data_IF_481686478410
#
_entry.id   IF_481686478410
#
_cell.length_a   1.000
_cell.length_b   1.000
_cell.length_c   1.000
_cell.angle_alpha   90.00
_cell.angle_beta   90.00
_cell.angle_gamma   90.00
#
_symmetry.space_group_name_H-M   'P 1'
#
loop_
_entity.id
_entity.type
_entity.pdbx_description
1 polymer ?
#
# COMPACT_ATOMS: atom_id res chain seq x y z
N UNK A 1 -1.22 -15.24 6.75
CA UNK A 1 -0.67 -13.81 6.91
C UNK A 1 -1.23 -13.51 5.73
N UNK A 2 -0.90 -13.98 4.09
CA UNK A 2 -1.47 -12.81 3.32
C UNK A 2 -3.08 -12.53 2.92
N UNK A 3 -3.72 -13.77 3.71
CA UNK A 3 -5.13 -12.66 3.19
C UNK A 3 -5.78 -11.95 4.41
N UNK A 4 -5.04 -11.74 5.39
CA UNK A 4 -5.26 -10.91 6.18
C UNK A 4 -4.81 -9.34 5.44
N UNK A 5 -3.39 -9.71 4.66
CA UNK A 5 -3.14 -7.91 4.29
C UNK A 5 -3.78 -7.89 3.04
N UNK A 6 -4.37 -9.03 2.12
CA UNK A 6 -5.18 -8.44 1.47
C UNK A 6 -6.40 -8.05 2.00
N UNK A 7 -6.78 -8.26 2.68
CA UNK A 7 -8.37 -7.80 3.18
C UNK A 7 -7.87 -6.40 3.93
N UNK A 8 -7.06 -5.91 4.67
CA UNK A 8 -6.26 -4.80 5.44
C UNK A 8 -6.31 -3.60 4.17
N UNK A 9 -5.61 -4.25 2.72
CA UNK A 9 -5.50 -3.51 1.33
C UNK A 9 -6.90 -3.23 0.65
N UNK A 10 -7.67 -3.98 0.56
CA UNK A 10 -9.10 -4.16 -0.16
C UNK A 10 -10.20 -3.00 1.05
N UNK A 11 -10.00 -3.25 2.62
CA UNK A 11 -10.94 -2.25 3.44
C UNK A 11 -10.40 -0.58 3.41
N UNK A 12 -8.57 -0.44 2.92
CA UNK A 12 -8.23 0.91 3.14
C UNK A 12 -8.57 1.31 1.81
N UNK A 13 -8.41 0.65 0.62
CA UNK A 13 -8.50 1.40 -0.91
C UNK A 13 -10.07 1.41 -1.78
N UNK A 14 -11.07 0.23 -1.26
CA UNK A 14 -11.83 -0.32 -2.08
C UNK A 14 -11.24 -1.01 -3.36
N UNK A 15 -10.43 -1.31 -3.24
CA UNK A 15 -9.76 -2.17 -4.48
C UNK A 15 -10.62 -3.82 -4.40
N UNK A 16 -10.23 -4.35 -6.25
CA UNK A 16 -10.40 -5.82 -5.73
C UNK A 16 -9.35 -6.59 -5.28
N UNK A 17 -10.20 -7.38 -4.64
CA UNK A 17 -9.13 -8.42 -4.16
C UNK A 17 -7.50 -9.10 -4.82
N UNK A 18 -8.39 -8.88 -6.31
CA UNK A 18 -7.29 -9.11 -7.42
C UNK A 18 -6.00 -8.31 -7.14
N UNK A 19 -6.38 -6.97 -7.62
CA UNK A 19 -5.60 -5.96 -7.85
C UNK A 19 -4.76 -5.56 -6.14
N UNK A 20 -5.12 -5.92 -5.03
CA UNK A 20 -5.11 -5.66 -3.85
C UNK A 20 -3.67 -7.36 -3.33
N UNK A 21 -3.96 -7.94 -4.18
CA UNK A 21 -2.78 -9.50 -4.32
C UNK A 21 -1.77 -9.10 -4.86
N UNK A 22 -1.78 -8.31 -6.02
CA UNK A 22 -0.55 -8.04 -7.41
C UNK A 22 -0.07 -7.47 -6.33
N UNK A 23 -0.69 -5.66 -6.15
CA UNK A 23 0.44 -5.15 -5.58
C UNK A 23 0.81 -5.60 -4.10
N UNK A 24 0.46 -6.31 -3.46
CA UNK A 24 0.62 -6.96 -1.97
C UNK A 24 2.00 -8.01 -2.68
N UNK A 25 2.32 -8.50 -3.74
CA UNK A 25 3.57 -9.06 -4.36
C UNK A 25 4.38 -8.24 -4.71
N UNK A 26 4.18 -6.73 -5.06
CA UNK A 26 4.97 -5.59 -6.08
C UNK A 26 5.91 -5.25 -4.27
N UNK A 27 5.06 -5.43 -3.26
CA UNK A 27 5.90 -5.05 -2.05
C UNK A 27 6.30 -5.74 -1.10
N UNK A 28 6.26 -6.81 -1.47
CA UNK A 28 6.65 -8.02 -0.53
C UNK A 28 5.92 -8.31 0.82
N UNK A 29 4.54 -7.92 0.53
CA UNK A 29 3.47 -8.00 1.62
C UNK A 29 3.13 -6.93 2.35
N UNK A 30 3.75 -6.08 2.26
CA UNK A 30 3.58 -4.95 3.10
C UNK A 30 2.80 -4.06 2.75
N UNK A 31 1.86 -4.08 4.13
CA UNK A 31 0.39 -3.38 3.71
C UNK A 31 0.20 -1.95 3.64
N UNK A 32 1.07 -0.89 3.95
CA UNK A 32 1.35 0.33 4.01
C UNK A 32 1.68 0.88 2.72
N UNK A 33 3.07 0.00 2.09
CA UNK A 33 3.51 1.07 0.48
C UNK A 33 1.85 0.43 0.13
N UNK A 34 1.63 -0.73 0.26
CA UNK A 34 0.44 -1.39 -1.36
C UNK A 34 -0.92 -0.85 -1.06
N UNK A 35 -1.25 0.23 0.50
CA UNK A 35 -2.37 0.89 -0.17
C UNK A 35 -1.64 1.84 0.21
N UNK A 36 -0.82 2.91 0.03
CA UNK A 36 0.24 4.21 -0.91
C UNK A 36 -0.12 4.11 -2.46
N UNK A 37 0.42 3.01 -2.97
CA UNK A 37 0.27 2.45 -4.33
C UNK A 37 -0.79 2.25 -5.08
N UNK A 38 -2.17 1.76 -4.49
CA UNK A 38 -3.45 2.31 -4.82
C UNK A 38 -3.82 3.01 -4.92
N UNK A 39 -3.49 3.97 -3.78
CA UNK A 39 -4.37 5.64 -3.47
C UNK A 39 -3.66 6.54 -4.15
N UNK A 40 -2.60 6.65 -4.44
CA UNK A 40 -1.58 7.65 -4.82
C UNK A 40 -1.27 7.54 -6.62
N UNK A 41 -1.30 6.56 -6.85
CA UNK A 41 -0.63 5.89 -8.40
C UNK A 41 0.82 5.55 -8.29
N UNK A 42 1.37 5.47 -7.18
CA UNK A 42 2.83 5.46 -7.06
C UNK A 42 3.40 3.89 -7.82
N UNK A 43 4.80 3.16 -8.06
CA UNK A 43 5.46 2.24 -7.55
C UNK A 43 5.86 1.84 -6.19
N UNK A 44 6.07 0.65 -6.04
CA UNK A 44 6.33 0.53 -4.90
C UNK A 44 7.25 0.89 -3.95
N UNK A 45 8.47 1.23 -5.12
CA UNK A 45 9.78 2.07 -4.81
C UNK A 45 9.46 4.01 -4.45
N UNK A 46 8.82 4.34 -5.23
CA UNK A 46 8.01 5.19 -4.79
C UNK A 46 7.48 5.37 -3.31
N UNK A 47 6.37 4.74 -3.36
CA UNK A 47 5.99 4.27 -2.18
C UNK A 47 6.06 4.10 -1.00
N UNK A 48 7.69 3.16 -1.28
CA UNK A 48 8.93 2.93 0.07
C UNK A 48 9.01 4.22 0.54
N UNK A 49 9.80 5.28 -0.05
CA UNK A 49 10.27 6.34 -0.37
C UNK A 49 9.71 7.12 0.29
N UNK A 50 8.14 7.28 0.17
CA UNK A 50 7.40 8.87 0.46
C UNK A 50 7.14 7.71 1.69
N UNK A 51 7.21 6.55 2.34
CA UNK A 51 6.47 6.55 3.40
C UNK A 51 8.00 6.49 4.27
N UNK A 52 8.74 6.77 4.11
CA UNK A 52 10.04 6.31 4.80
C UNK A 52 10.29 8.30 5.06
N UNK A 53 10.13 9.14 4.43
CA UNK A 53 9.90 10.31 4.34
C UNK A 53 8.92 10.89 5.01
N UNK A 54 7.66 10.34 5.49
CA UNK A 54 6.99 10.17 6.63
C UNK A 54 7.02 9.59 7.90
N UNK A 55 8.08 8.85 8.32
CA UNK A 55 8.22 8.11 9.15
C UNK A 55 7.67 7.08 9.28
N UNK A 56 6.86 6.52 8.01
CA UNK A 56 5.80 5.12 7.80
C UNK A 56 5.31 5.71 8.53
N UNK A 57 4.39 6.47 8.57
CA UNK A 57 3.15 7.38 8.92
C UNK A 57 2.15 7.46 7.62
N UNK A 58 1.31 6.15 7.00
CA UNK A 58 0.65 6.58 5.74
C UNK A 58 -0.23 7.73 5.61
N UNK A 59 -0.91 7.83 6.78
CA UNK A 59 -2.04 9.42 6.61
C UNK A 59 -0.71 10.43 6.14
N UNK A 60 0.30 11.01 6.84
CA UNK A 60 0.95 11.79 6.16
C UNK A 60 1.73 11.74 5.05
N UNK A 61 2.05 10.22 4.77
CA UNK A 61 2.24 10.24 3.73
C UNK A 61 1.50 10.47 2.14
N UNK A 62 -0.27 10.37 2.14
CA UNK A 62 -1.50 10.48 1.59
C UNK A 62 -1.90 11.70 1.99
N UNK A 63 -1.18 12.33 2.79
CA UNK A 63 -1.65 13.86 2.82
C UNK A 63 -0.15 14.77 1.77
N UNK A 64 -0.91 15.59 1.12
CA UNK A 64 -0.07 16.21 0.04
C UNK A 64 0.59 17.81 0.61
#
# INVERSE_FOLDING_TARGET
LIDRACRMVVEATGSSREEAEEVLKQTGYDVKPAILMILSGLDAAAARARLDAHQGFLRAALEN
#
